data_IF_829624266635
#
_entry.id   IF_829624266635
#
_cell.length_a   1.000
_cell.length_b   1.000
_cell.length_c   1.000
_cell.angle_alpha   90.00
_cell.angle_beta   90.00
_cell.angle_gamma   90.00
#
_symmetry.space_group_name_H-M   'P 1'
#
loop_
_entity.id
_entity.type
_entity.pdbx_description
1 polymer ?
#
# COMPACT_ATOMS: atom_id res chain seq x y z
N UNK A 1 23.31 19.26 48.95
CA UNK A 1 22.40 17.82 48.78
C UNK A 1 21.01 18.76 47.77
N UNK A 2 20.92 17.57 47.11
CA UNK A 2 19.81 17.26 45.65
C UNK A 2 19.67 19.04 45.16
N UNK A 3 19.90 19.00 43.37
CA UNK A 3 19.46 18.00 42.49
C UNK A 3 18.39 18.26 42.05
N UNK A 4 18.71 18.57 40.72
CA UNK A 4 17.29 17.88 39.27
C UNK A 4 17.90 19.05 38.86
N UNK A 5 18.26 18.40 37.52
CA UNK A 5 18.77 19.02 36.21
C UNK A 5 17.00 18.98 35.26
N UNK A 6 16.92 19.88 34.77
CA UNK A 6 15.38 19.47 33.68
C UNK A 6 15.92 18.49 32.99
N UNK A 7 15.25 17.14 33.42
CA UNK A 7 15.56 15.90 32.00
C UNK A 7 14.91 16.42 30.74
N UNK A 8 15.21 17.09 29.38
CA UNK A 8 15.13 16.79 28.09
C UNK A 8 14.35 15.57 27.96
N UNK A 9 13.02 15.35 28.07
CA UNK A 9 12.34 14.09 27.49
C UNK A 9 13.43 13.85 26.22
N UNK A 10 14.28 12.69 25.80
CA UNK A 10 13.83 12.71 24.19
C UNK A 10 12.65 12.38 23.54
N UNK A 11 12.22 13.04 23.39
CA UNK A 11 11.00 13.22 22.58
C UNK A 11 11.56 12.18 21.56
N UNK A 12 10.63 11.10 21.83
CA UNK A 12 10.88 10.08 20.49
C UNK A 12 10.19 10.54 19.26
N UNK A 13 11.38 10.46 18.29
CA UNK A 13 11.12 10.52 17.22
C UNK A 13 11.53 9.51 16.50
N UNK A 14 9.87 8.93 16.35
CA UNK A 14 9.63 8.30 15.33
C UNK A 14 10.56 8.37 13.97
N UNK A 15 11.71 8.76 13.68
CA UNK A 15 12.49 8.67 12.90
C UNK A 15 12.73 7.60 12.18
N UNK A 16 11.73 7.02 11.48
CA UNK A 16 11.87 6.28 9.75
C UNK A 16 13.22 6.39 9.30
N UNK A 17 14.12 5.37 9.20
CA UNK A 17 15.13 5.21 9.09
C UNK A 17 15.54 6.27 7.53
N UNK A 18 16.58 6.96 7.63
CA UNK A 18 16.27 8.00 6.22
C UNK A 18 16.84 6.51 4.76
N UNK A 19 15.38 7.09 4.35
CA UNK A 19 15.31 6.29 3.08
C UNK A 19 16.47 5.79 2.16
N UNK A 20 16.69 4.57 2.21
CA UNK A 20 18.40 3.76 2.09
C UNK A 20 17.93 3.67 0.47
N UNK A 21 16.87 3.35 -0.19
CA UNK A 21 16.74 3.38 -1.29
C UNK A 21 16.29 4.33 -2.40
N UNK A 22 16.61 5.02 -3.27
CA UNK A 22 16.78 6.08 -4.06
C UNK A 22 15.86 5.66 -5.34
N UNK A 23 15.03 6.28 -6.27
CA UNK A 23 14.45 6.24 -7.14
C UNK A 23 15.11 6.67 -8.18
N UNK A 24 15.68 5.76 -9.16
CA UNK A 24 16.67 6.05 -10.24
C UNK A 24 16.09 7.46 -11.46
N UNK A 25 14.85 7.47 -11.31
CA UNK A 25 14.00 8.44 -11.81
C UNK A 25 13.75 9.75 -11.93
N UNK A 26 13.70 10.19 -10.27
CA UNK A 26 13.44 10.81 -9.70
C UNK A 26 14.14 11.23 -8.30
N UNK A 27 14.90 10.54 -7.94
CA UNK A 27 15.87 10.52 -6.40
C UNK A 27 15.29 10.49 -5.21
N UNK A 28 13.74 10.41 -5.43
CA UNK A 28 13.00 10.25 -4.64
C UNK A 28 13.30 8.83 -3.49
N UNK A 29 13.67 9.54 -2.23
CA UNK A 29 14.02 8.04 -1.18
C UNK A 29 12.66 7.03 -0.40
N UNK A 30 13.13 6.18 -0.52
CA UNK A 30 12.41 5.26 0.17
C UNK A 30 12.41 4.26 1.27
N UNK A 31 11.80 4.02 2.19
CA UNK A 31 12.63 3.05 3.91
C UNK A 31 12.86 1.63 3.04
N UNK A 32 12.46 0.54 2.13
CA UNK A 32 12.68 -0.03 1.04
C UNK A 32 12.66 -0.50 -0.19
N UNK A 33 13.94 -1.61 -0.62
CA UNK A 33 13.86 -1.25 -1.71
C UNK A 33 12.56 -2.19 -2.72
N UNK A 34 11.56 -2.74 -2.09
CA UNK A 34 10.86 -2.78 -2.72
C UNK A 34 9.87 -1.81 -2.62
N UNK A 35 9.38 -0.85 -1.67
CA UNK A 35 9.07 0.22 -1.83
C UNK A 35 9.27 0.90 -3.56
N UNK A 36 10.93 1.24 -3.30
CA UNK A 36 11.03 1.37 -4.70
C UNK A 36 11.33 1.27 -5.83
N UNK A 37 11.36 0.07 -5.92
CA UNK A 37 10.88 -0.84 -7.01
C UNK A 37 9.74 -0.88 -7.92
N UNK A 38 8.86 -0.47 -6.83
CA UNK A 38 7.39 -0.52 -6.90
C UNK A 38 6.97 0.83 -7.44
N UNK A 39 7.76 1.89 -6.79
CA UNK A 39 7.55 3.04 -7.35
C UNK A 39 8.01 3.26 -8.69
N UNK A 40 9.36 2.84 -8.89
CA UNK A 40 9.65 2.83 -10.43
C UNK A 40 8.76 2.81 -11.52
N UNK A 41 7.66 2.06 -11.08
CA UNK A 41 7.06 1.38 -11.89
C UNK A 41 5.92 2.28 -12.57
N UNK A 42 6.11 3.68 -11.94
CA UNK A 42 5.18 4.63 -12.51
C UNK A 42 5.93 5.53 -13.68
N UNK A 43 7.63 5.70 -13.42
CA UNK A 43 8.25 6.12 -14.52
C UNK A 43 7.91 5.21 -15.46
N UNK A 44 8.20 3.78 -15.65
CA UNK A 44 8.46 2.73 -16.43
C UNK A 44 7.18 2.61 -17.40
N UNK A 45 5.83 2.97 -16.40
CA UNK A 45 4.34 2.25 -16.91
C UNK A 45 4.04 0.97 -16.70
N UNK A 46 5.51 0.11 -16.03
CA UNK A 46 5.27 -1.37 -16.53
C UNK A 46 3.84 -1.60 -15.18
N UNK A 47 2.99 -2.46 -15.90
CA UNK A 47 1.97 -3.23 -15.16
C UNK A 47 2.12 -4.76 -15.17
N UNK A 48 2.48 -5.68 -14.29
CA UNK A 48 2.73 -6.96 -14.71
C UNK A 48 1.50 -7.86 -14.54
N UNK A 49 0.64 -6.94 -13.28
CA UNK A 49 -0.91 -8.02 -13.18
C UNK A 49 -1.55 -7.79 -14.05
N UNK A 50 -2.05 -8.56 -14.70
CA UNK A 50 -3.46 -8.12 -15.56
C UNK A 50 -4.49 -9.19 -14.98
N UNK A 51 -5.77 -8.35 -15.39
CA UNK A 51 -7.35 -9.04 -14.98
C UNK A 51 -7.36 -10.22 -16.48
N UNK A 52 -7.40 -11.56 -15.60
CA UNK A 52 -7.98 -12.52 -16.20
C UNK A 52 -9.58 -12.48 -16.84
N UNK A 53 -10.56 -11.23 -15.89
CA UNK A 53 -11.57 -11.20 -16.89
C UNK A 53 -11.65 -10.18 -17.59
N UNK A 54 -10.66 -9.03 -18.14
CA UNK A 54 -11.25 -8.03 -18.83
C UNK A 54 -9.15 -7.64 -19.19
N UNK A 55 -8.52 -8.27 -19.35
CA UNK A 55 -7.63 -8.27 -19.82
C UNK A 55 -6.64 -6.86 -19.62
N UNK A 56 -6.84 -6.28 -18.10
CA UNK A 56 -6.90 -4.89 -17.93
C UNK A 56 -5.36 -4.93 -16.97
N UNK A 57 -4.24 -4.52 -17.16
CA UNK A 57 -3.56 -4.49 -16.32
C UNK A 57 -2.73 -3.51 -15.36
N UNK A 58 -2.26 -4.01 -14.56
CA UNK A 58 -2.21 -2.65 -12.93
C UNK A 58 -0.80 -3.26 -12.66
N UNK A 59 0.17 -1.85 -12.15
CA UNK A 59 1.17 -2.05 -11.32
C UNK A 59 1.07 -2.57 -9.78
N UNK A 60 0.26 -2.75 -9.09
CA UNK A 60 0.33 -3.58 -7.63
C UNK A 60 -0.63 -5.10 -8.15
N UNK A 61 -0.50 -6.05 -6.96
CA UNK A 61 -1.12 -7.03 -6.89
C UNK A 61 -2.48 -6.51 -6.17
N UNK A 62 -2.90 -6.19 -4.94
CA UNK A 62 -4.00 -5.80 -4.09
C UNK A 62 -4.67 -4.79 -5.10
N UNK A 63 -4.13 -4.01 -5.48
CA UNK A 63 -4.73 -3.24 -6.85
C UNK A 63 -6.01 -4.14 -7.51
N UNK A 64 -4.81 -5.02 -8.57
CA UNK A 64 -5.88 -6.34 -9.03
C UNK A 64 -6.37 -6.76 -7.99
N UNK A 65 -6.21 -7.48 -7.02
CA UNK A 65 -7.54 -8.12 -6.74
C UNK A 65 -8.22 -7.56 -6.29
N UNK A 66 -8.58 -6.08 -5.68
CA UNK A 66 -9.64 -5.46 -5.50
C UNK A 66 -10.00 -5.30 -6.91
N UNK A 67 -9.76 -4.72 -7.78
CA UNK A 67 -10.62 -4.92 -9.02
C UNK A 67 -10.72 -6.26 -9.86
N UNK A 68 -10.75 -7.39 -9.44
CA UNK A 68 -11.31 -8.65 -9.93
C UNK A 68 -12.43 -8.98 -8.71
N UNK A 69 -12.72 -8.35 -7.66
CA UNK A 69 -13.75 -8.39 -6.87
C UNK A 69 -14.78 -7.52 -7.52
N UNK A 70 -15.31 -6.90 -8.88
CA UNK A 70 -16.15 -6.38 -9.46
C UNK A 70 -16.73 -7.62 -10.58
N UNK A 71 -15.86 -8.14 -10.41
CA UNK A 71 -16.45 -9.10 -12.26
C UNK A 71 -17.01 -10.69 -11.13
N UNK A 72 -16.23 -10.63 -9.73
CA UNK A 72 -17.38 -11.72 -9.23
C UNK A 72 -17.80 -11.40 -8.32
N UNK A 73 -18.11 -9.58 -8.21
CA UNK A 73 -19.49 -9.92 -7.10
C UNK A 73 -19.00 -9.73 -6.12
N UNK A 74 -17.68 -10.19 -5.05
CA UNK A 74 -17.42 -10.71 -4.23
C UNK A 74 -17.18 -9.39 -3.11
N UNK A 75 -18.49 -9.07 -2.07
CA UNK A 75 -18.33 -8.65 -1.46
C UNK A 75 -17.55 -8.23 -0.29
N UNK A 76 -17.03 -7.80 0.55
CA UNK A 76 -15.86 -8.12 1.45
C UNK A 76 -16.50 -8.88 2.90
N UNK A 77 -17.77 -8.22 3.28
CA UNK A 77 -18.18 -8.08 4.45
C UNK A 77 -19.73 -8.87 3.81
N UNK A 78 -19.84 -9.81 3.86
CA UNK A 78 -21.50 -10.80 4.54
C UNK A 78 -21.99 -9.11 5.42
N UNK A 79 -22.95 -8.63 5.11
CA UNK A 79 -23.54 -7.74 6.28
C UNK A 79 -24.91 -8.95 6.79
N UNK A 80 -24.31 -8.82 7.77
CA UNK A 80 -25.72 -9.93 8.78
C UNK A 80 -26.45 -9.60 9.05
N UNK A 81 -26.96 -7.96 8.45
CA UNK A 81 -28.45 -7.96 8.05
C UNK A 81 -29.20 -7.97 6.83
N UNK A 82 -28.32 -8.43 5.66
CA UNK A 82 -28.82 -8.75 4.40
C UNK A 82 -29.29 -10.17 4.17
N UNK A 83 -30.27 -10.26 4.71
CA UNK A 83 -31.26 -11.51 4.84
C UNK A 83 -31.15 -11.65 3.21
N UNK A 84 -30.73 -12.57 2.74
CA UNK A 84 -30.79 -12.56 0.93
C UNK A 84 -32.37 -13.45 0.71
N UNK A 85 -32.84 -12.08 0.19
CA UNK A 85 -34.63 -12.50 -0.30
C UNK A 85 -34.18 -12.50 -1.96
N UNK A 86 -33.65 -13.87 -2.43
CA UNK A 86 -33.56 -14.33 -3.70
C UNK A 86 -34.97 -14.08 -4.41
N UNK A 87 -35.05 -12.77 -5.07
CA UNK A 87 -36.87 -12.50 -4.92
C UNK A 87 -36.60 -13.33 -6.70
N UNK A 88 -37.65 -13.79 -7.17
CA UNK A 88 -38.32 -13.92 -8.23
C UNK A 88 -36.99 -14.62 -9.70
#
# INVERSE_FOLDING_TARGET
>A
MVGAQPTSVPTSHNQAPPGKHSCKFCGKLFASSSNCKRHERIHTGQKPFTCKFCQRSFSQSNTLVEHERIHTGHKPFPCKFCVSVSSG
#
